data_IF_038307552128
#
_entry.id   IF_038307552128
#
_cell.length_a   1.000
_cell.length_b   1.000
_cell.length_c   1.000
_cell.angle_alpha   90.00
_cell.angle_beta   90.00
_cell.angle_gamma   90.00
#
_symmetry.space_group_name_H-M   'P 1'
#
loop_
_entity.id
_entity.type
_entity.pdbx_description
1 polymer ?
#
# COMPACT_ATOMS: atom_id res chain seq x y z
N UNK A 1 -23.12 -58.83 -77.49
CA UNK A 1 -22.09 -58.10 -77.26
C UNK A 1 -22.54 -57.53 -75.83
N UNK A 2 -22.03 -57.85 -75.07
CA UNK A 2 -22.09 -57.76 -74.01
C UNK A 2 -20.89 -57.10 -73.26
N UNK A 3 -20.74 -55.58 -72.86
CA UNK A 3 -19.74 -54.89 -71.70
C UNK A 3 -19.59 -54.95 -70.41
N UNK A 4 -18.31 -55.97 -69.80
CA UNK A 4 -18.52 -55.90 -69.32
C UNK A 4 -17.71 -54.73 -68.15
N UNK A 5 -18.74 -54.35 -66.91
CA UNK A 5 -18.26 -53.08 -66.40
C UNK A 5 -17.39 -53.37 -65.26
N UNK A 6 -16.02 -53.35 -65.15
CA UNK A 6 -15.12 -53.38 -63.74
C UNK A 6 -14.92 -52.29 -62.98
N UNK A 7 -15.43 -52.64 -61.71
CA UNK A 7 -15.81 -51.59 -61.02
C UNK A 7 -13.75 -51.42 -59.40
N UNK A 8 -13.53 -49.80 -59.59
CA UNK A 8 -12.47 -49.78 -59.08
C UNK A 8 -12.35 -50.75 -57.64
N UNK A 9 -11.04 -50.98 -57.61
CA UNK A 9 -11.33 -51.38 -55.54
C UNK A 9 -10.67 -49.89 -54.99
N UNK A 10 -10.65 -50.33 -53.70
CA UNK A 10 -10.74 -49.13 -52.73
C UNK A 10 -9.10 -49.10 -52.84
N UNK A 11 -8.62 -47.76 -52.79
CA UNK A 11 -7.46 -46.82 -52.46
C UNK A 11 -7.12 -46.82 -50.77
N UNK A 12 -5.80 -47.47 -50.19
CA UNK A 12 -5.36 -47.30 -49.26
C UNK A 12 -5.00 -46.40 -48.59
N UNK A 13 -5.73 -45.91 -47.18
CA UNK A 13 -5.67 -44.79 -46.20
C UNK A 13 -4.37 -44.61 -45.75
N UNK A 14 -3.56 -43.34 -46.39
CA UNK A 14 -2.54 -43.07 -45.77
C UNK A 14 -2.67 -42.64 -44.26
N UNK A 15 -1.66 -43.04 -43.42
CA UNK A 15 -1.01 -42.86 -42.13
C UNK A 15 -1.72 -41.26 -41.82
N UNK A 16 -2.45 -40.89 -40.82
CA UNK A 16 -2.54 -39.90 -40.31
C UNK A 16 -1.26 -39.25 -39.63
N UNK A 17 -0.81 -37.79 -39.87
CA UNK A 17 0.32 -37.49 -38.96
C UNK A 17 -0.17 -37.40 -37.92
N UNK A 18 0.03 -37.63 -36.67
CA UNK A 18 0.16 -36.72 -35.08
C UNK A 18 0.55 -35.73 -35.32
N UNK A 19 -0.39 -35.13 -35.25
CA UNK A 19 -0.86 -33.68 -34.84
C UNK A 19 0.10 -33.37 -33.53
N UNK A 20 1.36 -32.34 -33.72
CA UNK A 20 1.92 -31.90 -32.92
C UNK A 20 1.50 -30.84 -31.64
N UNK A 21 1.49 -31.45 -30.82
CA UNK A 21 0.51 -30.56 -30.27
C UNK A 21 1.20 -29.70 -29.46
N UNK A 22 0.37 -28.77 -29.68
CA UNK A 22 0.56 -27.53 -29.17
C UNK A 22 1.21 -27.45 -27.95
N UNK A 23 2.13 -26.45 -27.88
CA UNK A 23 2.56 -26.25 -25.90
C UNK A 23 1.34 -25.50 -25.82
N UNK A 24 0.88 -25.71 -24.46
CA UNK A 24 -0.44 -25.01 -23.84
C UNK A 24 -0.03 -23.56 -23.52
N UNK A 25 -1.02 -22.62 -23.75
CA UNK A 25 -0.60 -21.28 -23.44
C UNK A 25 -0.32 -21.05 -22.34
N UNK A 26 1.27 -20.53 -21.98
CA UNK A 26 1.86 -19.98 -20.49
C UNK A 26 0.86 -20.03 -19.44
N UNK A 27 0.46 -19.76 -18.71
CA UNK A 27 -0.25 -19.81 -17.75
C UNK A 27 -0.21 -17.75 -17.74
N UNK A 28 -1.01 -17.38 -17.76
CA UNK A 28 -1.30 -15.70 -18.10
C UNK A 28 -0.77 -15.05 -16.27
N UNK A 29 -0.06 -14.28 -16.80
CA UNK A 29 0.81 -13.32 -15.98
C UNK A 29 0.25 -13.21 -15.02
N UNK A 30 0.42 -14.00 -13.37
CA UNK A 30 -0.79 -13.11 -13.07
C UNK A 30 -0.12 -11.68 -12.07
N UNK A 31 -0.98 -11.02 -11.97
CA UNK A 31 -0.61 -9.34 -11.37
C UNK A 31 0.12 -9.53 -10.02
N UNK A 32 1.21 -8.87 -10.38
CA UNK A 32 1.92 -8.47 -8.88
C UNK A 32 1.20 -8.08 -7.63
N UNK A 33 1.74 -9.25 -6.81
CA UNK A 33 0.72 -8.91 -5.21
C UNK A 33 -0.69 -8.78 -5.41
N UNK A 34 -0.72 -9.90 -6.74
CA UNK A 34 -2.55 -10.33 -6.78
C UNK A 34 -2.75 -11.14 -5.34
N UNK A 35 -2.24 -12.10 -5.21
CA UNK A 35 -2.58 -12.78 -4.37
C UNK A 35 -2.55 -12.56 -3.05
N UNK A 36 -1.97 -11.17 -2.05
CA UNK A 36 -1.86 -10.44 -1.33
C UNK A 36 -3.10 -9.48 -1.23
N UNK A 37 -3.12 -8.65 -2.22
CA UNK A 37 -4.34 -8.13 -2.22
C UNK A 37 -5.57 -8.88 -2.06
N UNK A 38 -6.00 -10.25 -3.07
CA UNK A 38 -7.08 -11.21 -2.49
C UNK A 38 -6.87 -11.01 -1.39
N UNK A 39 -5.72 -12.14 -0.10
CA UNK A 39 -5.95 -12.05 0.89
C UNK A 39 -6.34 -11.08 2.05
N UNK A 40 -5.89 -9.74 1.41
CA UNK A 40 -6.67 -8.20 2.46
C UNK A 40 -8.02 -8.76 2.22
N UNK A 41 -8.33 -8.24 1.25
CA UNK A 41 -9.85 -8.23 1.24
C UNK A 41 -10.77 -9.28 1.44
N UNK A 42 -10.22 -10.53 1.37
CA UNK A 42 -11.06 -11.54 2.24
C UNK A 42 -11.00 -10.98 3.81
N UNK A 43 -9.40 -10.87 4.18
CA UNK A 43 -9.53 -10.66 5.78
C UNK A 43 -10.32 -9.68 6.51
N UNK A 44 -10.19 -8.56 5.46
CA UNK A 44 -10.53 -7.14 6.11
C UNK A 44 -12.20 -6.38 6.38
N UNK A 45 -12.74 -6.65 6.82
CA UNK A 45 -13.99 -6.31 6.71
C UNK A 45 -14.43 -4.43 6.30
N UNK A 46 -13.13 -3.89 6.65
CA UNK A 46 -13.11 -2.34 6.05
C UNK A 46 -12.72 -2.05 4.56
N UNK A 47 -12.18 -2.97 4.11
CA UNK A 47 -10.76 -2.84 2.86
C UNK A 47 -10.53 -3.63 1.79
N UNK A 48 -11.51 -3.14 0.67
CA UNK A 48 -11.45 -4.09 -0.23
C UNK A 48 -10.52 -3.71 -2.13
N UNK A 49 -9.54 -4.31 -2.52
CA UNK A 49 -8.88 -4.29 -3.10
C UNK A 49 -9.23 -4.99 -4.45
N UNK A 50 -9.06 -4.59 -5.79
CA UNK A 50 -9.17 -5.14 -6.95
C UNK A 50 -8.38 -4.97 -7.88
N UNK A 51 -7.52 -6.26 -8.40
CA UNK A 51 -6.59 -5.89 -9.61
C UNK A 51 -7.14 -5.53 -10.84
N UNK A 52 -7.44 -4.12 -10.97
CA UNK A 52 -8.08 -3.84 -12.06
C UNK A 52 -7.78 -2.24 -12.76
N UNK A 53 -7.84 -1.80 -13.60
CA UNK A 53 -7.54 -0.33 -14.39
C UNK A 53 -8.60 0.53 -13.31
N UNK A 54 -7.65 1.97 -12.78
CA UNK A 54 -8.13 2.74 -12.61
C UNK A 54 -9.43 2.87 -12.65
N UNK A 55 -10.72 3.51 -12.04
CA UNK A 55 -11.81 4.04 -12.09
C UNK A 55 -12.11 5.26 -11.98
N UNK A 56 -13.15 5.80 -12.63
CA UNK A 56 -13.50 7.28 -12.15
C UNK A 56 -15.29 7.20 -12.19
N UNK A 57 -15.82 8.39 -11.60
CA UNK A 57 -17.27 8.52 -11.55
C UNK A 57 -17.95 7.91 -10.68
N UNK A 58 -18.62 7.78 -9.88
CA UNK A 58 -19.38 6.61 -9.01
C UNK A 58 -18.91 6.71 -7.81
N UNK A 59 -18.06 8.06 -6.76
CA UNK A 59 -17.05 8.13 -5.81
C UNK A 59 -16.29 7.53 -6.22
N UNK A 60 -15.64 6.78 -7.62
CA UNK A 60 -14.32 6.59 -7.74
C UNK A 60 -13.20 8.10 -7.73
N UNK A 61 -12.06 7.62 -7.13
CA UNK A 61 -11.10 9.14 -7.13
C UNK A 61 -9.43 8.17 -7.75
N UNK A 62 -9.59 8.73 -8.85
CA UNK A 62 -8.13 8.44 -9.20
C UNK A 62 -7.22 8.99 -8.28
N UNK A 63 -6.07 8.16 -8.17
CA UNK A 63 -4.67 8.87 -7.27
C UNK A 63 -4.12 10.31 -7.93
N UNK A 64 -4.35 9.86 -9.74
CA UNK A 64 -3.46 11.08 -10.35
C UNK A 64 -4.15 12.45 -9.79
N UNK A 65 -5.69 12.80 -9.75
CA UNK A 65 -6.90 13.78 -9.53
C UNK A 65 -5.98 14.33 -8.72
N UNK A 66 -5.73 13.94 -7.42
CA UNK A 66 -4.89 14.75 -6.20
C UNK A 66 -3.65 15.70 -6.54
N UNK A 67 -3.31 15.54 -7.67
CA UNK A 67 -2.09 16.27 -8.07
C UNK A 67 -2.64 16.74 -9.57
N UNK A 68 -3.42 16.73 -10.31
CA UNK A 68 -3.67 17.10 -11.57
C UNK A 68 -5.32 17.87 -11.21
N UNK A 69 -5.95 17.61 -10.22
CA UNK A 69 -6.75 18.94 -9.80
C UNK A 69 -6.98 19.29 -8.33
N UNK A 70 -6.71 20.56 -8.21
CA UNK A 70 -7.03 21.02 -6.64
C UNK A 70 -8.16 20.96 -5.92
N UNK A 71 -9.16 20.32 -6.89
CA UNK A 71 -10.67 20.29 -6.52
C UNK A 71 -11.03 19.10 -5.62
N UNK A 72 -10.23 18.21 -5.83
CA UNK A 72 -9.98 16.49 -5.89
C UNK A 72 -9.64 16.38 -4.09
N UNK A 73 -8.43 16.84 -3.88
CA UNK A 73 -8.37 17.35 -2.43
C UNK A 73 -9.17 18.04 -1.57
N UNK A 74 -9.58 19.33 -2.11
CA UNK A 74 -10.44 19.76 -1.68
C UNK A 74 -11.85 18.50 -1.43
N UNK A 75 -12.30 18.16 -1.91
CA UNK A 75 -13.28 16.96 -2.08
C UNK A 75 -13.54 16.11 -1.20
N UNK A 76 -12.25 15.27 -1.18
CA UNK A 76 -11.92 14.44 -0.34
C UNK A 76 -11.75 14.91 1.12
N UNK A 77 -11.26 16.27 1.71
CA UNK A 77 -11.36 16.87 2.97
C UNK A 77 -12.35 16.86 3.08
N UNK A 78 -13.65 17.32 1.85
CA UNK A 78 -15.23 18.17 2.39
C UNK A 78 -16.07 16.75 2.88
N UNK A 79 -15.45 15.33 2.09
CA UNK A 79 -16.12 14.33 2.72
C UNK A 79 -15.62 14.01 4.40
N UNK A 80 -14.28 14.08 4.54
CA UNK A 80 -13.76 14.02 6.07
C UNK A 80 -14.80 15.32 7.31
N UNK A 81 -14.69 16.09 6.69
CA UNK A 81 -15.20 17.15 7.22
C UNK A 81 -16.68 17.06 7.97
N UNK A 82 -17.19 16.45 6.56
CA UNK A 82 -19.00 16.16 6.91
C UNK A 82 -18.59 14.42 8.07
N UNK A 83 -17.62 13.42 7.61
CA UNK A 83 -17.96 12.32 8.82
C UNK A 83 -17.67 12.78 10.13
N UNK A 84 -16.44 13.54 10.36
CA UNK A 84 -16.09 14.12 11.22
C UNK A 84 -17.84 15.31 12.26
N UNK A 85 -18.16 15.50 11.65
CA UNK A 85 -19.28 16.21 11.85
C UNK A 85 -20.36 15.50 12.48
N UNK A 86 -20.63 14.57 11.90
CA UNK A 86 -22.05 13.22 12.16
C UNK A 86 -20.59 12.41 13.43
N UNK A 87 -20.12 11.92 13.36
CA UNK A 87 -19.08 11.38 14.17
C UNK A 87 -19.27 12.45 15.68
N UNK A 88 -18.51 13.46 16.24
CA UNK A 88 -18.49 14.42 16.88
C UNK A 88 -19.84 15.78 17.11
N UNK A 89 -20.59 15.43 16.62
CA UNK A 89 -21.77 16.63 16.63
C UNK A 89 -21.23 18.08 16.45
N UNK A 90 -19.58 18.28 16.50
CA UNK A 90 -19.57 19.69 15.78
C UNK A 90 -18.26 19.51 14.50
N UNK A 91 -18.67 20.83 14.10
CA UNK A 91 -17.20 20.89 12.83
C UNK A 91 -15.90 20.69 13.04
N UNK A 92 -15.28 20.08 12.39
CA UNK A 92 -13.37 19.70 12.32
C UNK A 92 -12.93 20.89 12.05
N UNK A 93 -11.77 21.21 12.47
CA UNK A 93 -10.76 22.46 12.27
C UNK A 93 -10.56 22.11 10.92
N UNK A 94 -10.58 23.26 9.62
CA UNK A 94 -10.18 22.68 8.33
C UNK A 94 -8.86 22.09 7.98
N UNK A 95 -8.04 22.34 8.89
CA UNK A 95 -6.25 21.54 9.02
C UNK A 95 -6.41 20.16 9.29
N UNK A 96 -7.76 19.79 10.55
CA UNK A 96 -7.84 18.58 11.01
C UNK A 96 -8.56 17.50 10.36
N UNK A 97 -9.36 18.40 9.26
CA UNK A 97 -10.10 17.55 8.43
C UNK A 97 -8.76 17.35 7.17
N UNK A 98 -8.19 18.15 6.57
CA UNK A 98 -7.14 17.55 6.05
C UNK A 98 -6.04 16.88 6.29
N UNK A 99 -5.77 16.52 7.67
CA UNK A 99 -5.53 15.54 8.38
C UNK A 99 -5.69 14.33 8.36
N UNK A 100 -6.93 14.22 8.60
CA UNK A 100 -8.21 13.12 8.54
C UNK A 100 -7.63 12.36 7.19
N UNK A 101 -8.07 13.42 6.14
CA UNK A 101 -8.15 13.14 4.44
C UNK A 101 -6.82 12.78 4.24
N UNK A 102 -6.15 12.93 4.39
CA UNK A 102 -4.45 12.58 4.14
C UNK A 102 -4.35 11.26 4.70
N UNK A 103 -4.80 11.00 5.74
CA UNK A 103 -4.28 9.90 6.81
C UNK A 103 -5.08 8.57 6.02
N UNK A 104 -6.47 8.86 5.72
CA UNK A 104 -6.87 7.75 5.12
C UNK A 104 -7.33 7.64 3.70
N UNK A 105 -6.13 8.38 2.96
CA UNK A 105 -6.15 7.92 2.09
C UNK A 105 -4.25 7.15 2.21
N UNK A 106 -3.24 8.01 2.75
CA UNK A 106 -2.17 7.25 3.23
C UNK A 106 -2.56 5.94 3.26
N UNK A 107 -3.46 5.19 4.34
CA UNK A 107 -3.42 4.32 4.90
C UNK A 107 -3.97 3.51 4.43
N UNK A 108 -4.72 3.42 3.77
CA UNK A 108 -4.87 1.62 2.89
C UNK A 108 -4.19 2.20 1.32
N UNK A 109 -3.71 2.66 1.02
CA UNK A 109 -2.90 3.07 0.00
C UNK A 109 -1.35 2.42 -0.15
N UNK A 110 -1.11 2.92 1.06
CA UNK A 110 0.18 2.53 1.63
C UNK A 110 0.43 0.79 1.56
N UNK A 111 -0.59 -0.03 1.85
CA UNK A 111 -0.85 -1.22 1.57
C UNK A 111 -1.00 -2.17 0.33
N UNK A 112 -1.18 -1.14 -0.84
CA UNK A 112 -0.74 -1.42 -2.03
C UNK A 112 1.05 -1.84 -2.29
N UNK A 113 1.80 -1.55 -1.62
CA UNK A 113 2.84 -1.55 -1.71
C UNK A 113 3.40 -2.68 -0.47
N UNK A 114 3.14 -2.19 0.61
CA UNK A 114 3.80 -3.01 1.69
C UNK A 114 3.53 -4.17 1.86
N UNK A 115 1.99 -4.48 1.79
CA UNK A 115 1.85 -6.06 1.77
C UNK A 115 2.22 -6.83 0.88
N UNK A 116 2.41 -6.73 -0.40
CA UNK A 116 3.01 -7.73 -0.75
C UNK A 116 4.40 -7.83 -0.93
N UNK A 117 5.03 -6.60 -0.16
CA UNK A 117 6.13 -6.78 -0.10
C UNK A 117 6.25 -7.72 1.43
N UNK A 118 5.14 -7.36 2.34
CA UNK A 118 5.68 -8.63 3.41
C UNK A 118 5.25 -10.06 2.86
N UNK A 119 4.16 -10.33 2.33
CA UNK A 119 3.86 -11.50 2.35
C UNK A 119 4.48 -12.47 0.62
N UNK A 120 5.20 -11.24 -0.13
CA UNK A 120 5.27 -12.18 -1.70
C UNK A 120 6.75 -11.93 -1.26
N UNK A 121 7.72 -11.04 -0.82
CA UNK A 121 9.05 -10.42 -0.81
C UNK A 121 8.94 -9.76 -2.38
N UNK A 122 7.62 -9.01 -2.24
CA UNK A 122 7.52 -8.09 -3.97
C UNK A 122 7.22 -7.14 -3.87
N UNK A 123 8.18 -5.91 -4.04
CA UNK A 123 6.81 -4.45 -4.43
C UNK A 123 6.54 -3.99 -5.77
N UNK A 124 5.57 -3.96 -5.68
CA UNK A 124 4.99 -3.28 -6.45
C UNK A 124 4.93 -2.00 -6.99
N UNK A 125 5.28 -2.16 -8.22
CA UNK A 125 5.84 -0.65 -8.95
C UNK A 125 4.22 0.08 -9.75
N UNK A 126 4.33 1.23 -8.78
CA UNK A 126 3.02 1.98 -9.12
C UNK A 126 3.19 3.13 -9.70
N UNK A 127 2.16 4.05 -10.59
CA UNK A 127 1.76 5.27 -10.53
C UNK A 127 1.18 5.46 -10.06
N UNK A 128 0.87 6.85 -10.12
CA UNK A 128 -0.03 7.90 -9.61
C UNK A 128 -1.37 7.39 -10.59
N UNK A 129 -1.43 7.30 -11.68
CA UNK A 129 -2.36 6.69 -12.77
C UNK A 129 -2.80 5.24 -12.69
N UNK A 130 -1.98 4.33 -11.74
CA UNK A 130 -2.35 2.87 -11.74
C UNK A 130 -3.57 2.58 -10.55
N UNK A 131 -3.70 3.69 -9.74
CA UNK A 131 -4.44 3.60 -8.56
C UNK A 131 -5.66 4.30 -8.35
N UNK A 132 -7.33 3.77 -8.48
CA UNK A 132 -8.47 4.37 -7.68
C UNK A 132 -8.75 4.20 -6.29
N UNK A 133 -9.32 5.09 -5.90
CA UNK A 133 -9.93 4.88 -4.36
C UNK A 133 -11.13 5.42 -4.25
N UNK A 134 -12.44 4.27 -3.93
CA UNK A 134 -13.48 4.81 -3.26
C UNK A 134 -13.85 4.52 -1.78
N UNK A 135 -14.48 5.67 -1.77
CA UNK A 135 -14.49 5.77 -0.09
C UNK A 135 -15.96 5.49 0.31
N UNK A 136 -16.87 4.77 1.03
CA UNK A 136 -18.01 4.49 1.36
C UNK A 136 -17.92 4.64 3.06
N UNK A 137 -19.09 4.69 4.01
CA UNK A 137 -18.81 5.34 5.00
C UNK A 137 -17.97 4.07 6.18
N UNK A 138 -18.06 3.65 5.99
CA UNK A 138 -16.99 1.77 6.83
C UNK A 138 -16.56 1.17 5.73
N UNK A 139 -16.49 1.65 4.65
CA UNK A 139 -15.09 0.89 3.67
C UNK A 139 -14.94 1.72 2.79
N UNK A 140 -13.07 1.15 2.35
CA UNK A 140 -12.41 1.82 1.54
C UNK A 140 -12.27 0.56 0.37
N UNK A 141 -12.80 1.13 -0.83
CA UNK A 141 -12.45 0.19 -2.20
C UNK A 141 -10.96 0.60 -3.08
N UNK A 142 -10.20 -0.27 -3.36
CA UNK A 142 -8.82 0.23 -4.59
C UNK A 142 -9.09 -0.56 -5.90
N UNK A 143 -8.67 0.07 -6.09
CA UNK A 143 -8.68 -0.59 -7.94
C UNK A 143 -6.67 -0.57 -8.33
N UNK A 144 -5.77 -1.37 -8.51
CA UNK A 144 -4.86 -1.22 -8.76
C UNK A 144 -4.14 -2.12 -9.96
N UNK A 145 -2.97 -1.83 -10.71
CA UNK A 145 -3.03 -2.08 -11.95
C UNK A 145 -1.35 -1.71 -11.66
N UNK A 146 -0.61 -2.84 -11.26
CA UNK A 146 1.00 -2.84 -10.88
C UNK A 146 1.71 -2.68 -12.68
N UNK A 147 2.52 -2.36 -12.72
CA UNK A 147 3.04 -2.16 -14.39
C UNK A 147 4.39 -3.04 -14.40
N UNK A 148 4.73 -3.34 -12.90
CA UNK A 148 6.10 -4.28 -12.52
C UNK A 148 6.31 -4.49 -11.46
N UNK A 149 7.06 -4.88 -10.74
CA UNK A 149 7.88 -5.53 -9.46
C UNK A 149 9.23 -5.63 -9.00
N UNK A 150 9.70 -5.41 -7.47
CA UNK A 150 10.84 -5.69 -7.60
C UNK A 150 10.75 -6.97 -6.75
N UNK A 151 11.53 -7.80 -6.82
CA UNK A 151 12.07 -9.10 -6.31
C UNK A 151 12.99 -9.60 -6.02
N UNK A 152 13.01 -10.53 -4.76
CA UNK A 152 14.43 -11.13 -5.18
C UNK A 152 14.96 -11.94 -5.56
N UNK A 153 16.01 -12.26 -6.44
CA UNK A 153 16.89 -13.23 -7.30
C UNK A 153 16.13 -14.97 -7.44
N UNK A 154 15.79 -15.17 -6.27
CA UNK A 154 14.92 -16.47 -5.88
C UNK A 154 13.83 -16.53 -6.27
N UNK A 155 13.07 -15.46 -6.68
CA UNK A 155 11.40 -15.44 -7.04
C UNK A 155 11.28 -15.99 -8.48
N UNK A 156 10.54 -16.97 -8.14
CA UNK A 156 9.52 -17.83 -9.39
C UNK A 156 9.62 -16.48 -10.95
N UNK A 157 9.07 -15.48 -10.72
CA UNK A 157 8.65 -14.53 -11.64
C UNK A 157 9.80 -13.22 -12.22
N UNK A 158 11.36 -13.60 -11.49
CA UNK A 158 12.23 -12.92 -11.57
C UNK A 158 12.20 -12.73 -12.87
N UNK A 159 12.59 -13.69 -13.65
CA UNK A 159 12.49 -13.82 -15.17
C UNK A 159 11.56 -12.95 -16.26
N UNK A 160 10.89 -12.59 -15.40
CA UNK A 160 9.95 -12.25 -16.32
C UNK A 160 9.71 -10.21 -16.80
N UNK A 161 9.88 -9.80 -17.84
CA UNK A 161 10.24 -8.65 -18.21
C UNK A 161 9.57 -7.44 -17.23
N UNK A 162 8.55 -7.80 -16.29
CA UNK A 162 8.06 -6.97 -15.19
C UNK A 162 8.99 -6.93 -14.83
N UNK A 163 9.76 -8.05 -14.03
CA UNK A 163 10.42 -8.29 -13.03
C UNK A 163 11.78 -6.85 -12.96
N UNK A 164 12.19 -6.47 -11.72
CA UNK A 164 13.49 -6.08 -11.23
C UNK A 164 13.94 -6.78 -9.97
N UNK A 165 15.23 -7.03 -10.32
CA UNK A 165 16.04 -8.10 -9.30
C UNK A 165 16.11 -7.35 -8.17
N UNK A 166 16.16 -6.93 -6.87
CA UNK A 166 16.73 -6.61 -5.86
C UNK A 166 18.37 -7.43 -5.78
N UNK A 167 19.20 -6.79 -5.14
CA UNK A 167 20.49 -8.02 -4.87
C UNK A 167 19.76 -9.33 -3.66
N UNK A 168 19.30 -7.92 -2.60
CA UNK A 168 19.06 -8.85 -1.44
C UNK A 168 17.75 -8.02 -0.86
N UNK A 169 17.46 -8.46 0.88
CA UNK A 169 16.53 -8.16 1.69
C UNK A 169 16.09 -6.69 1.73
N UNK A 170 17.53 -6.12 1.91
CA UNK A 170 18.28 -4.78 2.46
C UNK A 170 18.07 -3.73 0.90
N UNK A 171 18.22 -4.33 -0.08
CA UNK A 171 18.10 -3.56 -1.35
C UNK A 171 16.06 -3.76 -1.80
N UNK A 172 15.49 -4.86 -1.47
CA UNK A 172 14.22 -4.77 -1.96
C UNK A 172 13.38 -3.68 -0.33
N UNK A 173 13.93 -3.81 0.69
CA UNK A 173 13.46 -2.86 1.11
C UNK A 173 13.56 -1.32 0.66
N UNK A 174 15.00 -0.80 0.58
CA UNK A 174 15.17 0.07 -0.27
C UNK A 174 14.16 0.54 -1.47
N UNK A 175 14.34 -0.32 -2.41
CA UNK A 175 13.37 0.00 -3.21
C UNK A 175 11.36 -0.01 -2.91
N UNK A 176 11.12 -0.20 -1.87
CA UNK A 176 9.40 -0.51 -1.04
C UNK A 176 9.74 1.08 -0.74
N UNK A 177 10.67 1.82 -0.13
CA UNK A 177 10.91 2.94 0.50
C UNK A 177 10.93 3.85 -0.62
N UNK A 178 11.38 3.86 -1.89
CA UNK A 178 11.88 4.42 -3.08
C UNK A 178 10.54 4.23 -3.74
N UNK A 179 9.38 3.24 -3.90
CA UNK A 179 8.11 3.05 -4.53
C UNK A 179 7.04 3.79 -3.82
N UNK A 180 7.24 3.56 -2.27
CA UNK A 180 6.27 5.06 -1.52
C UNK A 180 6.21 6.47 -1.90
N UNK A 181 7.82 6.66 -1.17
CA UNK A 181 8.41 7.81 -1.55
C UNK A 181 8.29 8.57 -2.64
N UNK A 182 8.30 7.83 -3.83
CA UNK A 182 7.78 8.57 -5.40
C UNK A 182 6.26 8.47 -5.44
N UNK A 183 5.36 7.55 -5.08
CA UNK A 183 4.10 7.50 -4.75
C UNK A 183 3.62 8.79 -4.15
N UNK A 184 4.38 8.68 -3.46
CA UNK A 184 3.24 9.85 -2.02
C UNK A 184 3.74 10.90 -2.17
N UNK A 185 5.44 11.82 -2.09
CA UNK A 185 5.48 12.77 -2.79
C UNK A 185 4.70 13.77 -2.84
N UNK A 186 4.23 13.97 -4.71
CA UNK A 186 3.43 14.60 -4.97
C UNK A 186 2.01 14.53 -4.71
N UNK A 187 1.68 13.60 -4.02
CA UNK A 187 0.42 13.69 -3.01
C UNK A 187 0.65 14.44 -2.11
N UNK A 188 1.90 14.70 -0.94
CA UNK A 188 1.93 14.98 0.00
C UNK A 188 2.32 16.60 -0.09
N UNK A 189 2.63 17.10 -1.47
CA UNK A 189 2.70 18.33 -1.96
C UNK A 189 1.13 19.01 -2.08
N UNK A 190 0.32 17.83 -2.50
CA UNK A 190 -0.89 18.55 -2.92
C UNK A 190 -2.09 18.91 -1.67
N UNK A 191 -1.33 18.14 -0.79
CA UNK A 191 -2.03 17.93 0.56
C UNK A 191 -1.68 19.35 1.64
N UNK A 192 -0.08 20.12 1.04
CA UNK A 192 0.40 20.51 1.96
C UNK A 192 -0.10 22.02 2.31
N UNK A 193 -0.68 22.92 1.54
CA UNK A 193 -1.76 23.99 1.72
C UNK A 193 -2.69 23.83 2.71
N UNK A 194 -3.75 22.68 2.47
CA UNK A 194 -4.53 22.35 2.75
C UNK A 194 -4.33 21.97 4.66
N UNK A 195 -3.45 21.33 4.96
CA UNK A 195 -3.16 20.91 6.47
C UNK A 195 -2.29 21.58 7.29
N UNK A 196 -1.68 22.88 6.56
CA UNK A 196 -0.87 23.98 7.00
C UNK A 196 0.27 23.54 7.64
N UNK A 197 0.92 22.40 7.44
CA UNK A 197 2.30 21.61 8.13
C UNK A 197 3.12 21.58 7.08
N UNK A 198 4.72 22.02 7.52
CA UNK A 198 5.62 22.02 6.84
C UNK A 198 5.82 20.44 6.43
N UNK A 199 6.67 20.24 5.07
CA UNK A 199 7.09 18.64 4.63
C UNK A 199 7.26 17.92 5.37
N UNK A 200 8.07 18.21 6.39
CA UNK A 200 8.28 17.35 7.69
C UNK A 200 7.47 16.42 8.48
N UNK A 201 6.24 17.44 8.57
CA UNK A 201 4.80 17.16 9.60
C UNK A 201 4.08 15.99 8.41
N UNK A 202 3.98 16.52 7.18
CA UNK A 202 3.31 15.59 6.17
C UNK A 202 4.12 14.11 6.14
N UNK A 203 5.28 14.27 6.18
CA UNK A 203 6.47 12.92 5.76
C UNK A 203 5.94 12.04 7.19
N UNK A 204 5.81 12.50 8.83
CA UNK A 204 5.83 12.16 9.96
C UNK A 204 4.27 11.78 9.69
N UNK A 205 3.17 12.21 9.52
CA UNK A 205 1.78 11.57 9.16
C UNK A 205 1.73 10.70 8.11
N UNK A 206 2.70 10.45 7.18
CA UNK A 206 2.70 9.41 6.16
C UNK A 206 3.02 8.17 6.26
N UNK A 207 4.53 8.33 7.14
CA UNK A 207 4.83 7.46 7.99
C UNK A 207 4.25 6.27 9.22
N UNK A 208 3.14 7.43 9.90
CA UNK A 208 2.25 7.26 10.63
C UNK A 208 1.56 6.04 9.88
N UNK A 209 0.93 6.57 9.29
CA UNK A 209 -0.24 5.87 8.50
C UNK A 209 0.19 4.78 7.81
N UNK A 210 1.44 4.24 7.42
CA UNK A 210 2.06 2.84 6.64
C UNK A 210 2.39 2.42 8.15
N UNK A 211 2.84 2.86 9.23
CA UNK A 211 3.10 2.08 10.30
C UNK A 211 1.79 1.35 10.52
N UNK A 212 0.65 2.08 10.40
CA UNK A 212 -0.69 1.56 11.02
C UNK A 212 -1.10 0.56 10.20
N UNK A 213 -1.36 0.79 8.75
CA UNK A 213 -1.36 0.22 7.55
C UNK A 213 -0.79 -1.44 7.48
N UNK A 214 0.50 -1.56 7.65
CA UNK A 214 0.96 -2.78 7.96
C UNK A 214 0.54 -3.63 8.92
N UNK A 215 0.82 -2.69 10.32
CA UNK A 215 0.45 -3.47 12.04
C UNK A 215 -0.97 -4.07 11.70
N UNK A 216 -2.05 -3.47 10.86
CA UNK A 216 -3.32 -3.57 10.66
C UNK A 216 -3.23 -4.97 10.21
N UNK A 217 -2.64 -4.95 8.89
CA UNK A 217 -2.59 -6.46 8.31
C UNK A 217 -1.73 -7.53 9.16
N UNK A 218 -1.28 -7.39 9.47
CA UNK A 218 -0.08 -8.12 10.49
C UNK A 218 -1.37 -8.75 11.29
N UNK A 219 -2.02 -7.89 11.83
CA UNK A 219 -3.13 -8.20 12.75
C UNK A 219 -4.03 -9.30 12.39
N UNK A 220 -4.31 -8.88 11.53
CA UNK A 220 -5.52 -9.62 10.42
C UNK A 220 -4.93 -11.17 10.11
N UNK A 221 -3.70 -11.07 9.92
CA UNK A 221 -2.87 -12.25 9.25
C UNK A 221 -2.54 -13.34 10.71
N UNK A 222 -2.64 -12.60 11.67
CA UNK A 222 -1.71 -13.06 12.94
C UNK A 222 -0.27 -13.01 13.57
N UNK A 223 0.10 -12.08 12.20
CA UNK A 223 1.42 -12.30 12.08
C UNK A 223 1.99 -10.49 12.57
N UNK A 224 1.47 -10.29 13.61
CA UNK A 224 1.99 -9.04 14.49
C UNK A 224 3.65 -9.06 14.99
N UNK A 225 3.69 -9.72 15.18
CA UNK A 225 5.14 -9.57 15.89
C UNK A 225 5.99 -9.86 14.37
N UNK A 226 5.96 -10.56 13.48
CA UNK A 226 6.63 -10.17 12.21
C UNK A 226 6.46 -8.67 11.65
N UNK A 227 5.10 -8.18 11.45
CA UNK A 227 5.15 -7.51 11.02
C UNK A 227 5.98 -5.88 11.87
N UNK A 228 5.99 -6.10 13.19
CA UNK A 228 6.33 -5.25 14.29
C UNK A 228 8.04 -5.34 13.84
N UNK A 229 8.69 -6.54 13.66
CA UNK A 229 10.03 -6.87 12.94
C UNK A 229 10.44 -6.16 11.77
N UNK A 230 9.69 -6.45 10.87
CA UNK A 230 10.05 -6.07 9.29
C UNK A 230 9.43 -4.14 9.60
N UNK A 231 8.30 -3.79 10.29
CA UNK A 231 8.28 -2.22 10.33
C UNK A 231 9.49 -1.68 11.35
N UNK A 232 10.58 -2.12 12.24
CA UNK A 232 11.23 -1.75 12.76
C UNK A 232 12.39 -1.87 11.60
N UNK A 233 12.89 -2.87 11.10
CA UNK A 233 13.47 -2.53 10.12
C UNK A 233 13.12 -1.43 9.07
N UNK A 234 12.66 -1.78 8.34
CA UNK A 234 12.07 -0.62 6.82
C UNK A 234 12.33 0.34 7.62
N UNK A 235 12.07 1.18 8.98
CA UNK A 235 11.84 2.67 9.64
C UNK A 235 13.36 2.56 10.14
N UNK A 236 14.54 1.59 10.22
CA UNK A 236 15.53 1.96 10.54
C UNK A 236 16.81 3.02 9.80
N UNK A 237 17.02 3.65 10.48
CA UNK A 237 18.13 4.98 9.16
C UNK A 237 18.75 3.56 8.79
N UNK A 238 18.74 3.30 6.91
CA UNK A 238 19.49 2.66 5.97
C UNK A 238 20.60 3.88 6.38
N UNK A 239 21.89 3.19 5.95
CA UNK A 239 22.96 4.06 5.62
C UNK A 239 22.16 4.94 4.10
N UNK A 240 22.52 6.27 3.45
CA UNK A 240 22.32 6.95 2.93
C UNK A 240 22.41 6.27 1.63
N UNK A 241 21.74 5.83 0.73
CA UNK A 241 21.13 5.23 -0.62
C UNK A 241 22.75 5.62 -1.54
N UNK A 242 23.64 6.56 -1.17
CA UNK A 242 24.35 6.71 -1.91
C UNK A 242 25.58 7.07 -1.49
N UNK A 243 25.97 5.15 -1.47
CA UNK A 243 27.23 4.93 -1.94
C UNK A 243 28.10 5.38 -3.20
N UNK A 244 29.15 6.68 -3.39
CA UNK A 244 29.20 6.94 -4.88
C UNK A 244 29.86 5.64 -5.18
N UNK A 245 29.07 5.73 -7.01
CA UNK A 245 29.12 4.25 -7.67
C UNK A 245 28.16 3.58 -7.66
N UNK A 246 27.22 3.60 -7.15
CA UNK A 246 25.55 2.79 -8.04
C UNK A 246 24.81 3.76 -7.93
N UNK A 247 24.42 3.08 -8.89
CA UNK A 247 22.98 3.71 -10.09
C UNK A 247 21.80 3.74 -8.94
N UNK A 248 21.20 4.95 -9.16
CA UNK A 248 19.75 4.63 -7.59
C UNK A 248 19.03 3.77 -8.29
N UNK A 249 18.88 2.48 -7.38
CA UNK A 249 17.80 1.73 -8.04
C UNK A 249 16.33 2.02 -8.33
N UNK A 250 16.22 3.86 -8.22
CA UNK A 250 15.01 4.07 -8.97
C UNK A 250 15.43 5.49 -10.21
N UNK A 251 16.54 5.26 -10.54
CA UNK A 251 16.93 5.76 -12.09
C UNK A 251 16.52 7.18 -12.21
N UNK A 252 17.11 8.25 -11.10
CA UNK A 252 16.69 9.33 -11.11
C UNK A 252 17.44 10.14 -10.05
N UNK A 253 18.46 11.09 -11.02
CA UNK A 253 19.60 11.59 -9.65
C UNK A 253 19.19 12.57 -8.52
N UNK A 254 17.88 12.79 -8.44
CA UNK A 254 17.51 13.70 -7.29
C UNK A 254 17.74 12.88 -5.97
N UNK A 255 17.92 13.44 -4.68
CA UNK A 255 17.99 12.77 -3.49
C UNK A 255 16.38 12.62 -2.64
N UNK A 256 16.26 11.59 -3.24
CA UNK A 256 14.42 11.29 -2.74
C UNK A 256 14.88 11.71 -1.42
N UNK A 257 13.68 12.74 -1.00
CA UNK A 257 13.85 12.47 0.75
C UNK A 257 13.70 11.64 1.21
N UNK A 258 14.57 11.27 2.47
CA UNK A 258 13.98 9.79 3.56
C UNK A 258 12.34 9.79 3.45
N UNK A 259 11.91 8.88 2.77
CA UNK A 259 10.73 9.08 2.89
C UNK A 259 9.67 8.64 4.17
N UNK A 260 10.45 8.44 5.13
CA UNK A 260 10.05 8.01 6.48
C UNK A 260 11.18 9.02 7.18
N UNK A 261 9.88 9.24 8.30
CA UNK A 261 10.26 10.53 9.80
C UNK A 261 11.13 9.22 10.51
N UNK A 262 11.81 9.83 11.17
CA UNK A 262 12.49 8.92 12.54
C UNK A 262 11.48 9.05 13.44
N UNK A 263 11.65 8.05 14.54
CA UNK A 263 10.65 8.25 15.29
C UNK A 263 9.55 7.60 15.17
N UNK A 264 9.07 7.11 14.44
CA UNK A 264 7.46 6.25 13.93
C UNK A 264 8.28 4.82 14.55
N UNK A 265 7.21 4.36 14.81
CA UNK A 265 7.54 2.81 15.15
C UNK A 265 7.58 2.24 16.29
N UNK A 266 7.86 1.17 16.69
CA UNK A 266 7.58 0.59 17.77
C UNK A 266 9.14 1.06 19.05
N UNK A 267 8.21 1.57 20.42
CA UNK A 267 9.36 2.10 21.31
C UNK A 267 9.24 0.44 21.95
N UNK A 268 10.97 0.67 22.65
CA UNK A 268 11.23 -0.93 23.37
C UNK A 268 10.16 -0.92 24.50
N UNK A 269 9.33 -1.50 25.46
CA UNK A 269 8.85 -1.07 26.37
C UNK A 269 9.77 -0.70 27.86
N UNK A 270 9.25 0.94 28.38
CA UNK A 270 10.31 1.06 28.63
C UNK A 270 9.46 0.38 30.01
N UNK A 271 11.34 0.58 30.46
CA UNK A 271 11.52 -0.70 32.01
C UNK A 271 10.80 0.00 33.30
N UNK A 272 9.71 -0.63 33.87
CA UNK A 272 9.36 -0.40 35.08
C UNK A 272 7.92 0.56 35.31
N UNK A 273 7.29 0.69 33.93
CA UNK A 273 6.01 1.28 34.22
C UNK A 273 4.24 0.30 34.07
N UNK A 274 4.62 -0.67 35.02
CA UNK A 274 2.94 -1.02 34.70
C UNK A 274 2.17 -0.13 35.14
N UNK A 275 1.22 0.41 34.67
CA UNK A 275 0.15 1.73 34.77
C UNK A 275 -1.08 0.95 33.64
N UNK A 276 -2.19 0.64 34.34
CA UNK A 276 -3.32 0.38 33.77
C UNK A 276 -3.99 1.48 33.02
N UNK A 277 -3.71 1.91 31.70
CA UNK A 277 -4.78 2.82 30.50
C UNK A 277 -5.82 2.24 30.42
N UNK A 278 -7.11 2.69 31.26
CA UNK A 278 -8.40 2.63 30.95
C UNK A 278 -8.63 3.53 29.41
N UNK A 279 -8.27 3.63 28.41
CA UNK A 279 -8.71 3.97 26.52
C UNK A 279 -9.92 2.80 26.67
N UNK A 280 -10.44 2.96 26.73
CA UNK A 280 -11.96 2.50 26.15
C UNK A 280 -12.02 2.75 24.60
N UNK A 281 -11.98 2.05 23.25
CA UNK A 281 -11.81 2.46 22.11
C UNK A 281 -11.47 1.97 20.81
N UNK A 282 -11.98 1.49 20.46
CA UNK A 282 -11.98 0.43 19.41
C UNK A 282 -10.49 0.05 19.68
N UNK A 283 -10.41 -1.98 19.59
CA UNK A 283 -9.58 -2.69 19.63
C UNK A 283 -8.62 -2.86 20.20
N UNK A 284 -8.77 -3.40 21.20
CA UNK A 284 -7.72 -3.90 22.68
C UNK A 284 -6.93 -4.91 21.93
N UNK A 285 -6.05 -4.04 22.23
CA UNK A 285 -5.09 -4.95 22.06
C UNK A 285 -3.58 -5.12 23.60
N UNK A 286 -4.44 -6.43 24.11
CA UNK A 286 -3.75 -6.84 25.61
C UNK A 286 -2.38 -6.88 25.53
N UNK A 287 -1.15 -6.15 24.37
CA UNK A 287 -0.25 -6.32 24.09
C UNK A 287 0.45 -5.05 24.38
N UNK A 288 0.69 -4.58 25.39
CA UNK A 288 1.04 -3.81 26.16
C UNK A 288 2.42 -3.37 24.99
N UNK A 289 2.18 -3.11 24.16
CA UNK A 289 3.84 -2.39 22.70
C UNK A 289 2.61 -1.17 22.36
N UNK A 290 3.38 0.00 23.32
CA UNK A 290 3.19 1.38 23.02
C UNK A 290 3.46 1.59 21.66
N UNK A 291 2.84 1.58 20.77
CA UNK A 291 3.25 2.53 19.27
C UNK A 291 3.62 3.76 18.82
N UNK A 292 4.94 4.13 18.75
CA UNK A 292 5.08 5.74 19.06
C UNK A 292 4.56 6.53 17.52
N UNK A 293 4.29 7.11 17.89
CA UNK A 293 3.63 8.46 16.63
C UNK A 293 4.73 9.16 16.29
N UNK A 294 5.01 9.51 15.32
CA UNK A 294 6.18 10.25 14.94
C UNK A 294 4.93 11.74 14.35
N UNK A 295 4.07 11.47 14.26
CA UNK A 295 3.23 13.33 13.94
C UNK A 295 1.80 13.20 15.07
N UNK A 296 1.38 14.15 15.41
CA UNK A 296 0.13 14.69 15.75
C UNK A 296 -1.28 14.40 14.95
N UNK A 297 -2.28 14.37 14.82
CA UNK A 297 -3.21 13.76 14.34
C UNK A 297 -4.36 14.96 14.76
N UNK A 298 -4.17 16.03 15.79
CA UNK A 298 -5.28 16.64 16.26
C UNK A 298 -6.04 16.25 16.76
N UNK A 299 -6.45 15.02 16.87
CA UNK A 299 -7.80 14.59 17.09
C UNK A 299 -8.12 15.31 18.68
N UNK A 300 -7.36 15.39 19.18
CA UNK A 300 -7.99 15.66 20.93
C UNK A 300 -8.27 17.55 21.06
N UNK A 301 -8.07 18.28 19.73
CA UNK A 301 -8.73 19.41 19.60
C UNK A 301 -10.08 19.38 19.30
N UNK A 302 -10.63 18.32 18.90
CA UNK A 302 -11.91 17.78 18.82
C UNK A 302 -12.65 16.99 19.48
N UNK A 303 -12.30 16.17 20.45
CA UNK A 303 -12.31 14.97 21.19
C UNK A 303 -11.21 14.87 22.29
N UNK A 304 -11.10 15.70 23.08
CA UNK A 304 -10.04 15.40 23.91
C UNK A 304 -10.28 13.89 24.65
N UNK A 305 -10.95 13.50 25.03
CA UNK A 305 -10.80 12.12 25.34
C UNK A 305 -10.82 11.25 24.59
N UNK A 306 -10.87 11.36 23.27
CA UNK A 306 -10.46 10.11 21.87
C UNK A 306 -9.24 10.44 21.62
N UNK A 307 -7.69 10.19 22.53
CA UNK A 307 -6.48 9.71 22.22
C UNK A 307 -6.43 8.93 21.55
N UNK A 308 -5.51 9.26 20.04
CA UNK A 308 -4.75 8.28 19.72
C UNK A 308 -3.91 7.36 20.49
N UNK A 309 -4.05 5.92 20.46
CA UNK A 309 -2.94 5.07 21.19
C UNK A 309 -1.47 5.42 20.33
N UNK A 310 -0.48 6.00 21.02
CA UNK A 310 0.68 6.72 21.29
C UNK A 310 0.71 7.73 20.42
N UNK A 311 -0.17 8.40 20.92
CA UNK A 311 0.17 9.98 20.84
C UNK A 311 1.03 10.68 21.79
N UNK A 312 1.86 11.51 20.68
CA UNK A 312 3.14 12.16 21.11
C UNK A 312 3.06 13.08 22.33
N UNK A 313 1.41 13.52 22.34
CA UNK A 313 1.51 14.35 23.42
C UNK A 313 1.28 14.02 25.12
N UNK A 314 1.19 12.43 25.00
CA UNK A 314 0.78 11.97 26.09
C UNK A 314 2.34 11.21 26.60
N UNK A 315 2.87 10.63 25.73
CA UNK A 315 4.52 10.67 26.13
C UNK A 315 5.63 11.70 26.20
N UNK A 316 5.33 12.66 26.30
CA UNK A 316 6.13 14.00 26.75
C UNK A 316 5.42 14.80 28.21
N UNK A 317 4.90 13.94 28.60
CA UNK A 317 4.42 14.23 29.92
C UNK A 317 4.79 12.92 30.83
#
# INVERSE_FOLDING_TARGET
>A
MTASSTKPGPTPCAPRSTGAHAPAPAPAASTPGAPSYHRLTRLSPVLGVRCAPPRRGGGWLPAADLTARPEAVCELIAHDARQGLARYGRPLRPDVAAGFGLHRFVWPVSLLFTLPWFLERRVPLLALGDVSLRRRTDTVELTVRPTGFACLPGDPASGSPQARTAADEQALAAELRCALGGFLAPVLSAFGPQVRRGPRVLWAMATDAVVEGLWYAGGLLGERDRARAELSALLAPGEPAHAPGRPGACGDPAPAPAPFTPGAGFAPPAPGRGGASTARGAGEDASGTDRARASCCLVYTVEPRDMCGGCPRVMRR
#
